data_IF_738905586619
#
_entry.id   IF_738905586619
#
_cell.length_a   1.000
_cell.length_b   1.000
_cell.length_c   1.000
_cell.angle_alpha   90.00
_cell.angle_beta   90.00
_cell.angle_gamma   90.00
#
_symmetry.space_group_name_H-M   'P 1'
#
loop_
_entity.id
_entity.type
_entity.pdbx_description
1 polymer ?
#
# COMPACT_ATOMS: atom_id res chain seq x y z
N UNK A 1 -4.51 6.08 -2.26
CA UNK A 1 -3.31 6.61 -2.67
C UNK A 1 -3.73 7.31 -4.11
N UNK A 2 -2.75 8.34 -4.51
CA UNK A 2 -3.40 9.26 -5.83
C UNK A 2 -2.04 9.01 -6.42
N UNK A 3 -1.88 8.80 -8.17
CA UNK A 3 -0.65 8.91 -8.40
C UNK A 3 -0.75 10.57 -8.98
N UNK A 4 0.59 10.99 -8.61
CA UNK A 4 0.98 11.99 -8.30
C UNK A 4 2.84 12.13 -9.17
N UNK A 5 3.11 13.06 -9.76
CA UNK A 5 4.26 12.75 -10.49
C UNK A 5 4.84 14.11 -9.60
N UNK A 6 5.86 13.76 -8.47
CA UNK A 6 6.83 14.60 -7.89
C UNK A 6 8.00 14.49 -8.20
N UNK A 7 8.65 15.30 -7.87
CA UNK A 7 10.07 15.52 -7.62
C UNK A 7 10.41 14.33 -6.41
N UNK A 8 11.46 13.37 -6.96
CA UNK A 8 11.44 12.31 -5.84
C UNK A 8 13.54 12.96 -5.90
N UNK A 9 13.73 12.67 -4.44
CA UNK A 9 15.27 12.95 -3.81
C UNK A 9 15.39 11.43 -3.46
N UNK A 10 16.82 11.42 -2.67
CA UNK A 10 17.30 10.02 -2.34
C UNK A 10 16.52 9.13 -1.66
N UNK A 11 16.22 7.77 -1.64
CA UNK A 11 15.67 7.16 -1.27
C UNK A 11 15.77 6.60 0.65
N UNK A 12 14.91 6.42 1.06
CA UNK A 12 14.78 6.46 2.47
C UNK A 12 15.47 5.20 3.38
N UNK A 13 16.02 4.20 3.81
CA UNK A 13 16.48 2.96 4.36
C UNK A 13 15.06 2.56 5.49
N UNK A 14 14.96 1.39 5.15
CA UNK A 14 13.76 0.86 6.10
C UNK A 14 14.11 1.18 7.66
N UNK A 15 14.83 1.09 8.34
CA UNK A 15 15.80 1.28 9.48
C UNK A 15 16.01 2.70 10.00
N UNK A 16 15.43 3.71 8.65
CA UNK A 16 15.62 5.15 8.97
C UNK A 16 14.28 5.79 9.08
N UNK A 17 13.63 5.05 8.19
CA UNK A 17 11.54 5.48 8.88
C UNK A 17 11.57 5.68 9.97
N UNK A 18 10.55 6.95 9.99
CA UNK A 18 9.72 6.93 11.33
C UNK A 18 8.99 5.95 11.33
N UNK A 19 8.51 5.98 12.70
CA UNK A 19 6.83 4.78 13.03
C UNK A 19 5.81 5.38 12.18
N UNK A 20 4.97 4.45 11.32
CA UNK A 20 4.20 5.24 10.64
C UNK A 20 3.51 4.03 10.73
N UNK A 21 2.03 3.68 10.21
CA UNK A 21 0.66 2.91 9.78
C UNK A 21 0.59 2.18 8.93
N UNK A 22 1.86 2.56 7.87
CA UNK A 22 1.87 1.78 6.01
C UNK A 22 2.92 0.77 6.51
N UNK A 23 3.10 -0.11 5.73
CA UNK A 23 4.28 -0.87 5.39
C UNK A 23 4.79 0.16 4.61
N UNK A 24 6.23 -0.77 4.60
CA UNK A 24 7.23 0.23 3.88
C UNK A 24 6.97 -0.58 2.74
N UNK A 25 6.55 -1.70 2.35
CA UNK A 25 6.28 -1.81 0.82
C UNK A 25 4.75 -2.83 0.89
N UNK A 26 3.99 -2.24 -0.35
CA UNK A 26 3.10 -3.80 -0.98
C UNK A 26 3.57 -4.38 -1.75
N UNK A 27 3.21 -6.11 -1.50
CA UNK A 27 3.16 -6.69 -2.88
C UNK A 27 1.84 -7.25 -3.51
N UNK A 28 1.81 -6.87 -4.75
CA UNK A 28 0.27 -7.64 -5.11
C UNK A 28 0.15 -8.85 -4.99
N UNK A 29 -0.91 -9.44 -4.07
CA UNK A 29 -1.29 -10.38 -4.13
C UNK A 29 -2.22 -11.33 -4.80
N UNK A 30 -2.86 -12.32 -4.77
CA UNK A 30 -3.71 -13.07 -5.62
C UNK A 30 -4.82 -12.55 -4.40
N UNK A 31 -5.71 -12.79 -5.47
CA UNK A 31 -7.71 -12.44 -4.90
C UNK A 31 -7.66 -10.79 -4.76
N UNK A 32 -6.97 -10.08 -5.67
CA UNK A 32 -6.89 -8.56 -5.36
C UNK A 32 -6.92 -7.93 -4.30
N UNK A 33 -5.81 -8.38 -3.39
CA UNK A 33 -5.02 -7.72 -2.67
C UNK A 33 -3.09 -7.28 -2.73
N UNK A 34 -3.48 -6.60 -1.53
CA UNK A 34 -2.06 -6.25 -1.40
C UNK A 34 -1.26 -7.37 -0.54
N UNK A 35 0.07 -7.42 -0.03
CA UNK A 35 0.60 -8.53 1.50
C UNK A 35 1.49 -6.96 1.87
N UNK A 36 1.96 -6.97 2.62
CA UNK A 36 2.49 -5.82 3.32
C UNK A 36 3.83 -6.21 4.21
N UNK A 37 4.79 -5.28 3.99
CA UNK A 37 6.44 -5.90 4.53
C UNK A 37 5.87 -6.33 5.72
N UNK A 38 5.02 -5.81 6.34
CA UNK A 38 4.84 -6.62 7.80
C UNK A 38 3.55 -7.90 8.09
N UNK A 39 3.56 -7.77 6.93
CA UNK A 39 3.06 -9.37 7.09
C UNK A 39 1.55 -9.15 6.95
N UNK A 40 0.93 -7.75 6.87
CA UNK A 40 -0.67 -7.35 6.83
C UNK A 40 -1.19 -7.50 5.30
N UNK A 41 -2.61 -8.53 5.38
CA UNK A 41 -3.03 -8.42 3.94
C UNK A 41 -4.15 -6.86 3.72
N UNK A 42 -4.32 -6.37 2.67
CA UNK A 42 -4.98 -5.24 2.24
C UNK A 42 -5.52 -5.25 1.11
N UNK A 43 -7.01 -5.12 0.83
CA UNK A 43 -8.14 -5.68 -0.03
C UNK A 43 -7.92 -4.06 -0.94
N UNK A 44 -7.82 -4.25 -1.76
CA UNK A 44 -8.11 -2.95 -3.24
C UNK A 44 -9.52 -2.74 -3.38
N UNK A 45 -9.85 -1.76 -2.64
CA UNK A 45 -11.49 -1.52 -2.45
C UNK A 45 -11.80 -0.71 -3.75
N UNK A 46 -11.12 0.02 -4.53
CA UNK A 46 -11.06 0.56 -5.53
C UNK A 46 -9.83 0.50 -6.63
N UNK A 47 -9.92 1.05 -8.14
CA UNK A 47 -8.87 1.21 -8.59
C UNK A 47 -9.57 1.94 -10.19
N UNK A 48 -9.48 3.43 -9.88
CA UNK A 48 -9.90 4.09 -10.77
C UNK A 48 -9.22 5.44 -11.35
N UNK A 49 -9.43 5.79 -12.86
CA UNK A 49 -8.62 7.09 -13.40
C UNK A 49 -10.32 7.96 -13.35
N UNK A 50 -9.59 8.59 -13.18
CA UNK A 50 -10.97 10.10 -13.82
C UNK A 50 -10.07 11.38 -13.56
N UNK A 51 -10.56 11.83 -14.88
CA UNK A 51 -9.75 13.63 -15.59
C UNK A 51 -8.40 13.50 -15.53
N UNK A 52 -7.51 11.71 -15.96
CA UNK A 52 -6.31 11.97 -16.20
C UNK A 52 -5.49 11.66 -14.49
N UNK A 53 -6.38 11.00 -13.87
CA UNK A 53 -6.03 11.49 -12.69
C UNK A 53 -5.98 9.46 -11.85
N UNK A 54 -5.29 8.79 -11.66
CA UNK A 54 -5.70 7.57 -11.05
C UNK A 54 -5.27 7.78 -9.51
N UNK A 55 -6.75 7.11 -8.99
CA UNK A 55 -6.82 7.02 -7.67
C UNK A 55 -7.15 5.38 -7.17
N UNK A 56 -6.54 5.44 -6.07
CA UNK A 56 -6.48 3.73 -5.68
C UNK A 56 -6.65 3.66 -3.51
N UNK A 57 -7.99 2.83 -3.45
CA UNK A 57 -8.03 2.67 -2.15
C UNK A 57 -7.76 1.28 -1.76
N UNK A 58 -7.06 1.24 -0.66
CA UNK A 58 -6.57 -0.03 0.12
C UNK A 58 -7.39 -0.10 1.58
N UNK A 59 -7.70 -1.64 1.59
CA UNK A 59 -8.22 -1.44 3.34
C UNK A 59 -7.44 -2.31 4.03
N UNK A 60 -7.08 -2.12 5.08
CA UNK A 60 -6.30 -3.34 6.28
C UNK A 60 -6.74 -4.47 6.59
N UNK A 61 -6.84 -6.08 6.07
CA UNK A 61 -7.96 -6.85 6.69
C UNK A 61 -7.44 -6.99 7.73
N UNK A 62 -8.04 -7.68 8.46
CA UNK A 62 -7.93 -8.26 9.93
C UNK A 62 -6.34 -9.36 9.83
N UNK A 63 -6.01 -9.35 10.97
CA UNK A 63 -5.01 -10.84 10.78
C UNK A 63 -5.80 -12.15 10.91
N UNK A 64 -6.03 -12.68 10.11
CA UNK A 64 -6.38 -14.04 9.85
C UNK A 64 -5.91 -14.62 11.64
N UNK A 65 -7.04 -14.28 12.38
CA UNK A 65 -6.98 -15.09 13.40
C UNK A 65 -6.72 -16.83 13.35
N UNK A 66 -5.63 -17.26 14.16
CA UNK A 66 -5.11 -18.39 14.00
C UNK A 66 -5.61 -19.45 13.94
N UNK A 67 -6.26 -20.13 13.00
CA UNK A 67 -6.65 -21.80 12.76
C UNK A 67 -5.76 -22.65 13.66
#
# INVERSE_FOLDING_TARGET
MRQEDVSLGEAVCPSLLAPCPLPSMWQLYPGRRYRGSDSSFWRIVYHIEFSGKEDMLLEQLPDPEGE
#
